data_IF_963910409656
#
_entry.id   IF_963910409656
#
_cell.length_a   1.000
_cell.length_b   1.000
_cell.length_c   1.000
_cell.angle_alpha   90.00
_cell.angle_beta   90.00
_cell.angle_gamma   90.00
#
_symmetry.space_group_name_H-M   'P 1'
#
loop_
_entity.id
_entity.type
_entity.pdbx_description
1 polymer ?
#
# COMPACT_ATOMS: atom_id res chain seq x y z
N UNK A 1 24.88 2.15 17.49
CA UNK A 1 25.77 0.89 17.85
C UNK A 1 27.22 0.70 17.68
N UNK A 2 28.15 0.01 17.64
CA UNK A 2 29.35 0.14 16.89
C UNK A 2 29.58 -0.73 15.70
N UNK A 3 30.59 -0.85 15.59
CA UNK A 3 30.89 -1.71 14.51
C UNK A 3 32.39 -2.06 15.00
N UNK A 4 32.68 -3.07 14.88
CA UNK A 4 34.75 -3.41 15.41
C UNK A 4 35.28 -3.96 14.66
N UNK A 5 36.21 -4.05 13.84
CA UNK A 5 37.13 -4.65 12.96
C UNK A 5 38.09 -5.21 13.75
N UNK A 6 37.98 -6.72 13.16
CA UNK A 6 38.99 -7.45 13.77
C UNK A 6 40.46 -7.53 12.50
N UNK A 7 41.48 -8.27 13.37
CA UNK A 7 42.71 -7.79 12.31
C UNK A 7 42.64 -8.61 10.82
N UNK A 8 43.27 -7.92 9.85
CA UNK A 8 42.67 -8.04 8.90
C UNK A 8 41.36 -8.54 8.15
N UNK A 9 39.86 -7.68 8.81
CA UNK A 9 38.93 -7.43 8.40
C UNK A 9 39.03 -6.31 8.05
N UNK A 10 38.12 -6.74 6.60
CA UNK A 10 37.83 -4.95 5.34
C UNK A 10 36.31 -5.35 5.85
N UNK A 11 35.41 -6.10 6.01
CA UNK A 11 34.06 -5.21 6.25
C UNK A 11 33.09 -5.48 7.55
N UNK A 12 32.64 -4.87 7.90
CA UNK A 12 31.49 -4.90 8.78
C UNK A 12 29.90 -4.60 8.57
N UNK A 13 29.35 -6.02 9.25
CA UNK A 13 27.66 -5.37 9.05
C UNK A 13 26.98 -4.09 9.65
N UNK A 14 26.29 -3.79 10.28
CA UNK A 14 25.43 -2.87 10.67
C UNK A 14 24.62 -3.03 10.49
N UNK A 15 23.40 -3.77 11.09
CA UNK A 15 22.15 -4.46 11.03
C UNK A 15 20.92 -3.26 11.29
N UNK A 16 20.05 -2.74 10.46
CA UNK A 16 18.75 -2.25 11.51
C UNK A 16 17.89 -2.75 11.03
N UNK A 17 17.08 -2.91 11.89
CA UNK A 17 15.59 -4.01 11.69
C UNK A 17 14.60 -2.42 11.44
N UNK A 18 13.47 -3.04 10.69
CA UNK A 18 12.50 -2.09 10.15
C UNK A 18 11.50 -2.78 11.20
N UNK A 19 10.77 -1.79 11.89
CA UNK A 19 9.41 -2.98 12.25
C UNK A 19 8.58 -2.79 11.83
N UNK A 20 7.29 -3.44 11.70
CA UNK A 20 6.50 -3.65 10.58
C UNK A 20 5.01 -3.71 11.54
N UNK A 21 4.16 -3.01 11.27
CA UNK A 21 2.61 -2.83 11.82
C UNK A 21 1.90 -2.35 10.52
N UNK A 22 0.31 -2.30 11.15
CA UNK A 22 -0.68 -2.46 10.43
C UNK A 22 -1.41 -0.84 9.94
N UNK A 23 -0.17 0.34 10.52
CA UNK A 23 -0.75 1.82 9.71
C UNK A 23 -0.18 1.78 8.39
N UNK A 24 -1.34 2.88 8.35
CA UNK A 24 -0.66 3.52 6.43
C UNK A 24 0.19 4.09 6.72
N UNK A 25 1.21 4.03 6.03
CA UNK A 25 2.32 4.56 5.73
C UNK A 25 2.70 5.23 4.71
N UNK A 26 3.35 6.30 4.41
CA UNK A 26 4.07 7.04 3.01
C UNK A 26 5.51 6.56 3.41
N UNK A 27 6.24 6.80 1.85
CA UNK A 27 7.24 6.61 2.04
C UNK A 27 8.47 7.44 2.96
N UNK A 28 8.85 6.89 4.20
CA UNK A 28 9.94 7.27 4.92
C UNK A 28 11.19 6.69 4.59
N UNK A 29 12.41 8.05 4.65
CA UNK A 29 12.94 8.31 4.40
C UNK A 29 14.23 8.60 6.24
N UNK A 30 15.46 8.20 6.18
CA UNK A 30 16.22 8.28 7.49
C UNK A 30 17.19 8.18 7.20
N UNK A 31 18.41 8.91 7.74
CA UNK A 31 19.95 8.96 7.32
C UNK A 31 20.72 8.25 8.51
N UNK A 32 21.64 7.43 7.85
CA UNK A 32 22.63 6.53 8.96
C UNK A 32 23.87 7.15 8.78
N UNK A 33 24.88 7.97 9.84
CA UNK A 33 25.77 9.07 9.63
C UNK A 33 27.23 7.80 10.62
N UNK A 34 27.95 7.72 10.03
CA UNK A 34 29.44 7.47 10.69
C UNK A 34 29.84 8.00 11.40
N UNK A 35 30.45 8.51 12.53
CA UNK A 35 29.88 10.04 13.66
C UNK A 35 31.53 9.82 13.91
N UNK A 36 32.66 8.90 14.55
CA UNK A 36 33.96 8.92 14.81
C UNK A 36 34.50 7.51 14.65
N UNK A 37 35.97 7.50 14.66
CA UNK A 37 36.35 6.01 15.22
C UNK A 37 37.29 6.28 16.13
N UNK A 38 37.57 5.19 16.71
CA UNK A 38 38.23 4.91 17.59
C UNK A 38 39.65 4.03 17.41
N UNK A 39 40.81 4.47 18.35
CA UNK A 39 42.19 3.51 17.60
C UNK A 39 43.13 4.16 16.82
N UNK A 40 42.94 5.26 16.46
CA UNK A 40 44.01 6.91 15.55
C UNK A 40 43.55 6.30 13.99
N UNK A 41 42.63 5.68 13.43
CA UNK A 41 42.02 5.91 12.18
C UNK A 41 40.73 6.78 11.88
N UNK A 42 40.50 7.11 10.82
CA UNK A 42 40.06 8.79 10.10
C UNK A 42 38.59 7.87 9.29
N UNK A 43 37.96 9.20 9.47
CA UNK A 43 36.30 8.48 8.30
C UNK A 43 37.13 9.05 7.27
N UNK A 44 36.08 8.33 6.60
CA UNK A 44 36.61 8.39 4.81
C UNK A 44 35.70 9.73 4.42
N UNK A 45 35.55 9.83 3.22
CA UNK A 45 34.35 11.25 2.24
C UNK A 45 33.29 10.84 2.32
N UNK A 46 32.61 9.04 1.96
CA UNK A 46 31.56 8.58 1.98
C UNK A 46 30.55 8.62 3.45
N UNK A 47 30.30 8.69 4.78
CA UNK A 47 30.06 8.63 5.92
C UNK A 47 28.61 8.55 6.24
N UNK A 48 27.98 8.85 5.15
CA UNK A 48 26.66 8.94 5.78
C UNK A 48 25.83 8.11 4.42
N UNK A 49 24.65 7.46 4.50
CA UNK A 49 23.44 6.68 3.57
C UNK A 49 21.93 7.30 4.15
N UNK A 50 21.41 7.20 3.07
CA UNK A 50 19.82 7.29 3.10
C UNK A 50 19.36 6.24 2.85
N UNK A 51 17.97 5.25 4.10
CA UNK A 51 17.09 4.61 3.82
C UNK A 51 16.65 4.90 3.61
N UNK A 52 15.78 4.58 2.68
CA UNK A 52 14.40 4.63 2.25
C UNK A 52 13.23 3.39 2.35
N UNK A 53 12.41 3.21 2.80
CA UNK A 53 10.80 2.50 3.58
C UNK A 53 10.21 3.26 2.49
N UNK A 54 9.81 1.91 1.40
CA UNK A 54 8.37 2.37 0.63
C UNK A 54 7.40 3.06 1.33
N UNK A 55 6.65 3.13 0.46
CA UNK A 55 4.87 3.22 1.25
C UNK A 55 4.47 1.75 1.04
N UNK A 56 3.83 1.08 2.53
CA UNK A 56 3.35 -0.28 2.64
C UNK A 56 1.77 -0.19 3.39
N UNK A 57 1.24 -0.83 3.72
CA UNK A 57 -0.24 -1.16 4.07
C UNK A 57 -1.53 -0.59 3.76
N UNK A 58 -1.44 -0.22 2.05
CA UNK A 58 -2.17 0.40 1.41
C UNK A 58 -2.51 1.41 1.25
N UNK A 59 -1.27 2.86 1.09
CA UNK A 59 -1.68 4.12 1.36
C UNK A 59 -2.92 4.91 0.53
N UNK A 60 -2.81 4.40 -0.46
CA UNK A 60 -4.43 4.27 -1.08
C UNK A 60 -5.57 3.76 -0.57
N UNK A 61 -5.42 2.84 0.12
CA UNK A 61 -6.63 2.33 0.68
C UNK A 61 -6.87 1.13 -0.23
N UNK A 62 -7.37 0.02 0.40
CA UNK A 62 -8.47 -1.21 -0.25
C UNK A 62 -9.85 -1.09 -0.54
N UNK A 63 -10.40 -1.67 -1.50
CA UNK A 63 -11.74 -1.48 -2.40
C UNK A 63 -12.11 -3.23 -1.94
N UNK A 64 -13.76 -2.57 -2.27
CA UNK A 64 -14.23 -3.81 -1.92
C UNK A 64 -15.89 -3.30 -1.47
N UNK A 65 -16.78 -3.82 -2.25
CA UNK A 65 -17.99 -4.00 -2.01
C UNK A 65 -18.64 -3.75 -0.53
N UNK A 66 -19.73 -3.38 -0.39
CA UNK A 66 -20.49 -3.04 1.21
C UNK A 66 -21.11 -4.49 1.36
N UNK A 67 -21.71 -4.84 0.47
CA UNK A 67 -22.11 -6.37 0.81
C UNK A 67 -21.97 -7.31 -0.34
N UNK A 68 -21.97 -8.17 -0.47
CA UNK A 68 -21.62 -9.91 -0.95
C UNK A 68 -22.75 -10.07 -1.77
N UNK A 69 -23.98 -9.70 -1.45
CA UNK A 69 -25.23 -10.13 -1.37
C UNK A 69 -25.86 -9.00 -1.91
N UNK A 70 -27.00 -8.98 -3.32
CA UNK A 70 -27.84 -7.95 -3.38
C UNK A 70 -28.80 -8.33 -4.33
N UNK A 71 -30.20 -8.25 -3.82
CA UNK A 71 -31.54 -9.00 -4.35
C UNK A 71 -32.34 -7.81 -4.38
N UNK A 72 -32.43 -7.79 -5.73
CA UNK A 72 -33.53 -6.74 -7.08
C UNK A 72 -34.61 -7.39 -7.38
N UNK A 73 -35.85 -6.86 -7.13
CA UNK A 73 -36.77 -6.99 -7.90
C UNK A 73 -37.02 -6.66 -9.86
N UNK A 74 -37.51 -7.53 -10.13
CA UNK A 74 -37.86 -7.63 -12.00
C UNK A 74 -38.50 -5.80 -12.45
N UNK A 75 -38.60 -5.76 -13.30
CA UNK A 75 -39.02 -3.74 -13.63
C UNK A 75 -40.22 -4.44 -14.05
N UNK A 76 -40.98 -3.36 -12.88
CA UNK A 76 -42.64 -3.25 -13.40
C UNK A 76 -43.23 -2.63 -14.86
N UNK A 77 -42.06 -1.78 -15.06
CA UNK A 77 -42.50 -0.64 -16.20
C UNK A 77 -41.51 -0.24 -15.93
N UNK A 78 -41.41 0.79 -17.09
CA UNK A 78 -39.88 1.21 -17.69
C UNK A 78 -38.90 2.48 -16.89
N UNK A 79 -37.96 2.15 -16.22
CA UNK A 79 -37.15 2.38 -15.48
C UNK A 79 -38.02 2.46 -14.31
N UNK A 80 -38.20 1.57 -14.16
CA UNK A 80 -38.52 1.06 -11.98
C UNK A 80 -37.11 1.20 -11.76
N UNK A 81 -37.32 2.05 -10.43
CA UNK A 81 -36.40 2.00 -9.44
C UNK A 81 -35.86 1.07 -8.83
N UNK A 82 -37.03 -0.05 -8.49
CA UNK A 82 -36.87 -1.07 -7.87
C UNK A 82 -35.81 -2.47 -8.62
N UNK A 83 -36.14 -2.44 -10.09
CA UNK A 83 -35.04 -3.12 -10.61
C UNK A 83 -33.50 -2.64 -10.59
N UNK A 84 -33.11 -1.47 -9.89
CA UNK A 84 -31.41 -1.25 -10.08
C UNK A 84 -30.61 -1.79 -8.60
N UNK A 85 -29.85 -2.24 -8.57
CA UNK A 85 -28.56 -2.94 -8.15
C UNK A 85 -27.80 -2.04 -7.73
N UNK A 86 -28.15 -1.04 -6.51
CA UNK A 86 -26.85 -0.34 -6.19
C UNK A 86 -25.70 -0.79 -5.48
N UNK A 87 -24.62 -1.13 -5.85
CA UNK A 87 -23.54 -2.24 -5.46
C UNK A 87 -22.67 -0.97 -4.87
N UNK A 88 -22.93 -0.78 -3.64
CA UNK A 88 -21.76 0.36 -2.74
C UNK A 88 -20.24 -0.20 -2.95
N UNK A 89 -19.60 0.48 -3.43
CA UNK A 89 -17.73 0.34 -3.00
C UNK A 89 -17.03 1.19 -1.90
N UNK A 90 -16.82 0.87 -0.72
CA UNK A 90 -15.92 1.20 0.17
C UNK A 90 -14.53 1.25 -0.33
N UNK A 91 -13.69 1.82 0.31
CA UNK A 91 -12.20 2.38 0.69
C UNK A 91 -12.03 2.21 1.90
N UNK A 92 -11.22 1.16 2.46
CA UNK A 92 -10.51 0.94 3.75
C UNK A 92 -10.21 2.52 4.32
N UNK A 93 -10.05 2.09 5.68
CA UNK A 93 -9.86 3.48 6.35
C UNK A 93 -8.13 4.03 6.21
N UNK A 94 -8.06 5.13 6.29
CA UNK A 94 -6.63 5.96 5.48
C UNK A 94 -6.35 6.24 4.42
N UNK A 95 -6.79 5.11 3.45
CA UNK A 95 -6.87 5.47 1.90
C UNK A 95 -7.14 6.95 1.36
N UNK A 96 -5.81 7.55 1.09
CA UNK A 96 -6.03 8.63 0.67
C UNK A 96 -5.51 9.20 -1.24
N UNK A 97 -6.11 9.83 -1.65
CA UNK A 97 -5.27 10.25 -3.06
C UNK A 97 -6.59 9.59 -4.28
N UNK A 98 -6.52 10.04 -5.40
CA UNK A 98 -7.13 9.67 -6.00
C UNK A 98 -6.96 8.65 -6.77
N UNK A 99 -8.00 7.65 -6.96
CA UNK A 99 -8.28 6.49 -7.72
C UNK A 99 -9.04 5.92 -8.28
N UNK A 100 -8.93 5.29 -9.81
CA UNK A 100 -9.82 5.01 -10.19
C UNK A 100 -10.24 3.32 -10.54
N UNK A 101 -11.23 3.14 -10.30
CA UNK A 101 -12.01 1.77 -10.43
C UNK A 101 -12.67 1.38 -11.96
N UNK A 102 -12.19 0.03 -12.56
CA UNK A 102 -12.49 -0.65 -13.63
C UNK A 102 -13.24 -1.56 -13.36
N UNK A 103 -14.54 -2.02 -13.80
CA UNK A 103 -15.64 -3.28 -13.33
C UNK A 103 -16.22 -3.39 -14.60
N UNK A 104 -16.43 -4.49 -14.34
CA UNK A 104 -17.33 -5.86 -15.30
C UNK A 104 -18.16 -6.81 -14.74
N UNK A 105 -19.11 -6.83 -15.60
CA UNK A 105 -20.30 -8.62 -14.95
C UNK A 105 -19.25 -9.73 -15.77
N UNK A 106 -19.38 -10.80 -15.15
CA UNK A 106 -18.88 -11.60 -15.61
C UNK A 106 -19.97 -12.82 -15.96
N UNK A 107 -21.19 -12.63 -16.42
CA UNK A 107 -21.72 -13.32 -17.35
C UNK A 107 -22.54 -14.36 -16.91
N UNK A 108 -23.72 -13.91 -16.02
CA UNK A 108 -25.27 -14.73 -16.00
C UNK A 108 -26.18 -13.16 -16.63
N UNK A 109 -26.91 -13.34 -17.69
CA UNK A 109 -28.03 -12.62 -17.69
C UNK A 109 -27.68 -10.98 -18.21
N UNK A 110 -26.23 -11.02 -19.25
CA UNK A 110 -25.96 -10.16 -19.85
C UNK A 110 -27.17 -9.49 -21.02
N UNK A 111 -28.18 -10.14 -21.30
CA UNK A 111 -29.31 -10.08 -22.35
C UNK A 111 -29.82 -8.97 -21.60
N UNK A 112 -30.45 -8.95 -19.99
CA UNK A 112 -31.50 -7.99 -18.88
C UNK A 112 -30.61 -7.31 -17.84
N UNK A 113 -28.87 -6.81 -18.33
CA UNK A 113 -28.74 -6.09 -17.17
C UNK A 113 -28.00 -4.88 -18.11
N UNK A 114 -27.86 -3.75 -17.92
CA UNK A 114 -27.25 -2.58 -18.20
C UNK A 114 -26.63 -1.83 -17.07
N UNK A 115 -25.37 -0.84 -16.86
CA UNK A 115 -24.93 -1.34 -18.00
C UNK A 115 -23.39 -2.43 -17.71
N UNK A 116 -22.81 -3.25 -18.56
CA UNK A 116 -22.49 -4.20 -18.23
C UNK A 116 -20.73 -4.22 -17.90
N UNK A 117 -20.75 -2.77 -18.18
CA UNK A 117 -18.91 -1.96 -17.30
C UNK A 117 -18.41 -0.65 -17.06
N UNK A 118 -17.88 -0.39 -16.71
CA UNK A 118 -17.31 1.67 -16.90
C UNK A 118 -15.77 1.65 -15.77
#
# INVERSE_FOLDING_TARGET
GNATFQEGQKQATVAITILDDEKVETSETFRVNLMRVIGGARLGQMTSVNVTIPANDSPLGRFGFQNLEVVVSEPEFVNDPAAIANLTVLRSAGGQGAVTLVWRVEDQALKDLSPLNG
#
